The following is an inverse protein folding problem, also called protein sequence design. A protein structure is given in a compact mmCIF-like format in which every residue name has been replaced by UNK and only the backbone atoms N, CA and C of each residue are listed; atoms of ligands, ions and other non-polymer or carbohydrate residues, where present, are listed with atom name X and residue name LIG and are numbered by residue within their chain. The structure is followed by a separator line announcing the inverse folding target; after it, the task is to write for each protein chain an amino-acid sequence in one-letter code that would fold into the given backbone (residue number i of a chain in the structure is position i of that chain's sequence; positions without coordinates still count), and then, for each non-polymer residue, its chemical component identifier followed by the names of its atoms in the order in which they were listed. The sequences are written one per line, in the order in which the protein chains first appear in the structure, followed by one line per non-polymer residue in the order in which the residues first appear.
data_IF_980826680414
#
_entry.id   IF_980826680414
#
_cell.length_a   1.000
_cell.length_b   1.000
_cell.length_c   1.000
_cell.angle_alpha   90.00
_cell.angle_beta   90.00
_cell.angle_gamma   90.00
#
_symmetry.space_group_name_H-M   'P 1'
#
loop_
_entity.id
_entity.type
_entity.pdbx_description
1 polymer ?
#
# COMPACT_ATOMS: atom_id res chain seq x y z
N UNK A 1 37.72 -6.51 -16.90
CA UNK A 1 37.64 -6.22 -18.63
C UNK A 1 37.09 -4.58 -18.15
N UNK A 2 36.70 -4.33 -17.39
CA UNK A 2 36.27 -2.44 -17.38
C UNK A 2 37.25 -1.92 -17.11
N UNK A 3 37.56 -2.27 -16.06
CA UNK A 3 39.08 -1.53 -15.49
C UNK A 3 40.39 -1.39 -16.72
N UNK A 4 40.35 -2.35 -16.96
CA UNK A 4 41.23 -2.19 -18.70
C UNK A 4 41.13 -0.92 -19.69
N UNK A 5 39.95 -1.24 -19.89
CA UNK A 5 39.27 0.14 -20.75
C UNK A 5 39.15 1.40 -20.32
N UNK A 6 39.26 1.38 -18.77
CA UNK A 6 39.24 2.86 -18.42
C UNK A 6 40.69 3.32 -18.51
N UNK A 7 41.64 2.55 -18.23
CA UNK A 7 42.97 3.08 -18.52
C UNK A 7 43.93 4.08 -20.02
N UNK A 8 42.93 3.47 -20.48
CA UNK A 8 42.94 3.66 -22.40
C UNK A 8 41.83 4.97 -22.50
N UNK A 9 41.32 5.17 -20.88
CA UNK A 9 40.50 6.50 -22.02
C UNK A 9 40.63 8.02 -21.83
N UNK A 10 40.46 9.32 -22.29
CA UNK A 10 40.63 10.31 -22.02
C UNK A 10 40.58 10.74 -20.52
N UNK A 11 40.76 12.03 -20.21
CA UNK A 11 40.23 12.27 -18.49
C UNK A 11 39.11 12.57 -18.84
N UNK A 12 38.42 13.13 -19.67
CA UNK A 12 37.13 13.82 -19.92
C UNK A 12 36.02 12.53 -19.89
N UNK A 13 36.94 11.20 -20.88
CA UNK A 13 36.05 9.70 -20.72
C UNK A 13 35.68 9.32 -19.18
N UNK A 14 36.85 9.41 -18.57
CA UNK A 14 37.01 8.36 -17.50
C UNK A 14 35.88 9.39 -16.31
N UNK A 15 36.01 10.42 -16.37
CA UNK A 15 35.13 11.51 -15.30
C UNK A 15 33.08 11.00 -15.77
N UNK A 16 33.57 11.45 -16.87
CA UNK A 16 31.78 10.91 -17.22
C UNK A 16 31.32 9.83 -17.27
N UNK A 17 32.07 8.82 -17.72
CA UNK A 17 31.67 7.43 -17.02
C UNK A 17 31.39 7.08 -15.46
N UNK A 18 32.02 7.77 -14.36
CA UNK A 18 31.88 7.59 -13.08
C UNK A 18 30.29 8.46 -12.84
N UNK A 19 30.03 9.54 -13.52
CA UNK A 19 28.76 10.24 -13.51
C UNK A 19 27.80 9.17 -13.72
N UNK A 20 28.43 8.92 -15.18
CA UNK A 20 27.17 8.09 -15.66
C UNK A 20 26.02 6.95 -14.97
N UNK A 21 27.74 6.54 -14.60
CA UNK A 21 27.07 5.08 -13.38
C UNK A 21 26.32 5.34 -12.27
N UNK A 22 26.49 6.88 -11.48
CA UNK A 22 25.95 6.74 -10.69
C UNK A 22 24.38 7.42 -11.08
N UNK A 23 24.62 8.12 -12.18
CA UNK A 23 22.94 8.75 -12.51
C UNK A 23 22.62 7.44 -12.93
N UNK A 24 23.03 6.49 -13.42
CA UNK A 24 22.19 5.01 -14.02
C UNK A 24 21.49 4.69 -12.31
N UNK A 25 22.39 4.15 -11.74
CA UNK A 25 21.94 3.89 -10.35
C UNK A 25 20.83 4.33 -9.88
N UNK A 26 20.74 6.10 -9.75
CA UNK A 26 19.88 6.63 -9.52
C UNK A 26 18.21 6.60 -9.82
N UNK A 27 18.29 6.49 -11.92
CA UNK A 27 17.32 6.24 -12.20
C UNK A 27 16.48 5.10 -11.90
N UNK A 28 17.41 3.71 -11.81
CA UNK A 28 16.94 2.64 -11.65
C UNK A 28 16.35 2.59 -10.42
N UNK A 29 16.92 3.11 -9.17
CA UNK A 29 16.38 3.29 -8.05
C UNK A 29 15.29 4.49 -7.75
N UNK A 30 14.95 5.30 -8.59
CA UNK A 30 13.91 5.92 -9.15
C UNK A 30 12.94 5.35 -8.96
N UNK A 31 12.89 4.78 -10.33
CA UNK A 31 11.86 3.85 -11.27
C UNK A 31 11.64 3.00 -10.21
N UNK A 32 12.46 1.98 -9.47
CA UNK A 32 11.64 1.16 -8.57
C UNK A 32 11.01 1.76 -7.29
N UNK A 33 11.26 2.89 -7.01
CA UNK A 33 10.68 3.24 -5.53
C UNK A 33 8.93 3.80 -6.46
N UNK A 34 9.15 4.03 -7.99
CA UNK A 34 7.96 4.68 -8.54
C UNK A 34 7.13 3.37 -8.30
N UNK A 35 7.54 2.37 -8.79
CA UNK A 35 7.17 0.94 -9.11
C UNK A 35 6.03 0.11 -7.65
N UNK A 36 7.24 0.44 -6.28
CA UNK A 36 6.95 0.54 -5.70
C UNK A 36 5.37 0.65 -4.66
N UNK A 37 5.98 2.26 -5.05
CA UNK A 37 4.54 3.18 -4.32
C UNK A 37 3.21 2.92 -5.20
N UNK A 38 3.34 2.49 -6.50
CA UNK A 38 1.83 1.97 -7.36
C UNK A 38 1.59 1.17 -6.86
N UNK A 39 2.11 -0.06 -6.65
CA UNK A 39 2.01 -1.10 -5.56
C UNK A 39 1.26 -1.12 -4.90
N UNK A 40 2.10 -0.25 -3.37
CA UNK A 40 1.35 0.08 -2.39
C UNK A 40 0.07 0.79 -2.72
N UNK A 41 -0.15 1.22 -3.00
CA UNK A 41 -1.34 2.52 -3.71
C UNK A 41 -2.38 1.43 -3.84
N UNK A 42 -2.47 0.30 -4.90
CA UNK A 42 -3.13 -0.24 -5.34
C UNK A 42 -3.64 -1.38 -4.33
N UNK A 43 -2.80 -1.67 -3.25
CA UNK A 43 -3.15 -2.72 -2.04
C UNK A 43 -3.68 -2.00 -1.40
N UNK A 44 -3.37 -0.44 -1.32
CA UNK A 44 -4.39 0.44 -0.36
C UNK A 44 -6.12 0.40 -1.23
N UNK A 45 -6.01 1.10 -1.74
CA UNK A 45 -7.32 0.75 -2.57
C UNK A 45 -8.05 -0.42 -2.65
N UNK A 46 -7.44 -1.47 -3.02
CA UNK A 46 -8.09 -3.32 -2.89
C UNK A 46 -8.56 -2.87 -1.32
N UNK A 47 -7.70 -2.66 -0.55
CA UNK A 47 -8.42 -3.05 0.98
C UNK A 47 -9.12 -2.19 1.19
N UNK A 48 -9.37 -0.83 0.88
CA UNK A 48 -10.47 0.16 1.62
C UNK A 48 -11.58 -0.34 0.71
N UNK A 49 -11.80 -0.46 -0.74
CA UNK A 49 -13.02 -0.63 -1.48
C UNK A 49 -13.37 -2.14 -1.35
N UNK A 50 -12.33 -2.95 -1.28
CA UNK A 50 -12.60 -4.98 -1.02
C UNK A 50 -12.76 -4.80 0.37
N UNK A 51 -12.08 -5.61 1.17
CA UNK A 51 -11.91 -5.91 2.58
C UNK A 51 -12.75 -5.04 3.45
N UNK A 52 -12.42 -3.64 3.35
CA UNK A 52 -12.96 -2.48 4.75
C UNK A 52 -14.20 -2.64 4.25
N UNK A 53 -14.53 -2.33 3.08
CA UNK A 53 -16.06 -2.29 2.39
C UNK A 53 -17.01 -3.32 3.08
N UNK A 54 -16.63 -4.72 2.99
CA UNK A 54 -17.18 -5.71 3.84
C UNK A 54 -17.52 -5.62 4.82
N UNK A 55 -16.50 -5.84 5.84
CA UNK A 55 -16.28 -4.90 6.95
C UNK A 55 -17.32 -4.13 7.36
N UNK A 56 -17.43 -2.88 6.96
CA UNK A 56 -18.19 -1.85 7.30
C UNK A 56 -19.83 -2.29 6.86
N UNK A 57 -20.16 -2.87 5.33
CA UNK A 57 -21.23 -2.84 5.06
C UNK A 57 -22.16 -4.20 5.70
N UNK A 58 -21.48 -4.98 6.59
CA UNK A 58 -22.04 -6.21 7.63
C UNK A 58 -22.01 -5.49 8.96
N UNK A 59 -20.98 -4.72 9.54
CA UNK A 59 -21.67 -4.01 10.73
C UNK A 59 -22.54 -2.93 10.88
N UNK A 60 -22.34 -2.07 9.49
CA UNK A 60 -23.84 -1.50 9.72
C UNK A 60 -25.30 -1.91 9.03
N UNK A 61 -25.08 -3.00 8.64
CA UNK A 61 -26.25 -3.74 8.20
C UNK A 61 -26.69 -4.12 9.56
N UNK A 62 -25.84 -5.16 10.53
CA UNK A 62 -26.56 -5.59 11.82
C UNK A 62 -26.59 -4.26 12.51
N UNK A 63 -26.33 -3.08 12.88
CA UNK A 63 -26.46 -2.01 12.95
C UNK A 63 -27.91 -1.91 13.08
N UNK A 64 -28.58 -1.62 11.71
CA UNK A 64 -29.38 -1.30 11.19
C UNK A 64 -30.65 -1.92 11.55
N UNK A 65 -30.44 -3.35 11.64
CA UNK A 65 -31.48 -4.27 12.30
C UNK A 65 -31.55 -4.56 13.85
N UNK A 66 -30.47 -4.35 14.56
CA UNK A 66 -30.16 -4.32 15.95
C UNK A 66 -31.00 -2.72 16.15
N UNK A 67 -31.28 -1.99 15.59
CA UNK A 67 -32.49 -0.44 15.78
C UNK A 67 -33.50 -0.92 15.60
N UNK A 68 -33.84 -1.59 14.39
CA UNK A 68 -35.15 -1.98 13.77
C UNK A 68 -35.69 -3.34 15.02
N UNK A 69 -35.31 -3.75 15.26
CA UNK A 69 -35.46 -4.77 16.41
C UNK A 69 -35.60 -4.42 17.54
N UNK A 70 -34.81 -3.49 18.11
CA UNK A 70 -35.52 -2.51 19.20
C UNK A 70 -36.64 -2.03 19.16
N UNK A 71 -36.84 -1.51 17.96
CA UNK A 71 -38.03 -0.47 18.05
C UNK A 71 -39.11 -1.07 18.12
N UNK A 72 -39.40 -2.53 17.60
CA UNK A 72 -40.12 -3.12 17.75
C UNK A 72 -40.31 -3.97 18.73
N UNK A 73 -39.62 -4.14 19.68
CA UNK A 73 -40.00 -4.58 20.68
C UNK A 73 -40.23 -3.02 21.42
N UNK A 74 -39.93 -2.42 21.70
CA UNK A 74 -40.48 -0.78 22.17
C UNK A 74 -41.60 -0.38 21.75
N UNK A 75 -41.97 -0.92 20.57
CA UNK A 75 -44.12 -0.89 20.14
C UNK A 75 -44.65 -1.77 21.24
N UNK A 76 -44.15 -3.41 21.32
CA UNK A 76 -44.70 -4.34 21.62
C UNK A 76 -44.69 -4.24 23.45
N UNK A 77 -43.54 -3.41 23.85
CA UNK A 77 -43.78 -2.97 25.63
C UNK A 77 -44.57 -1.99 26.00
N UNK A 78 -44.72 -1.11 25.02
CA UNK A 78 -45.48 0.32 25.31
C UNK A 78 -46.69 0.12 25.08
N UNK A 79 -47.65 0.92 26.02
CA UNK A 79 -49.17 0.46 25.76
C UNK A 79 -49.34 1.62 24.87
N UNK A 80 -49.10 2.82 25.08
CA UNK A 80 -48.87 4.45 24.02
C UNK A 80 -49.05 3.93 23.03
N UNK A 81 -49.73 3.82 22.26
CA UNK A 81 -50.13 3.67 20.39
C UNK A 81 -49.82 5.13 20.08
N UNK A 82 -49.87 6.22 20.49
CA UNK A 82 -49.49 7.48 19.62
C UNK A 82 -48.30 7.67 19.56
N UNK A 83 -47.29 6.81 19.96
CA UNK A 83 -45.61 6.49 19.38
C UNK A 83 -45.52 5.42 18.23
N UNK A 84 -46.58 4.62 18.09
CA UNK A 84 -45.72 3.68 17.11
C UNK A 84 -45.86 4.24 15.56
N UNK A 85 -46.03 5.72 15.28
CA UNK A 85 -46.12 5.97 14.19
C UNK A 85 -44.81 6.15 14.12
N UNK A 86 -44.01 7.03 14.82
CA UNK A 86 -42.69 7.64 14.88
C UNK A 86 -41.56 6.14 15.15
N UNK A 87 -41.72 4.94 15.73
CA UNK A 87 -41.27 3.86 15.33
C UNK A 87 -41.29 2.91 14.39
N UNK A 88 -42.28 3.38 13.45
CA UNK A 88 -42.42 2.53 12.48
C UNK A 88 -41.82 3.15 11.11
N UNK A 89 -41.69 4.29 11.35
CA UNK A 89 -41.05 5.58 10.15
C UNK A 89 -39.82 5.39 10.78
N UNK A 90 -39.22 4.87 11.84
CA UNK A 90 -37.36 4.88 12.02
C UNK A 90 -37.10 3.10 11.41
N UNK A 91 -38.37 1.97 12.31
CA UNK A 91 -38.01 1.13 11.59
C UNK A 91 -38.00 0.78 10.33
N UNK A 92 -38.71 1.33 8.97
CA UNK A 92 -38.85 1.78 7.71
C UNK A 92 -37.07 1.87 7.36
N UNK A 93 -36.93 3.05 7.51
CA UNK A 93 -35.40 3.55 7.57
C UNK A 93 -34.41 2.77 7.54
N UNK A 94 -34.57 1.70 8.97
CA UNK A 94 -33.60 1.06 9.08
C UNK A 94 -33.49 -0.27 8.35
N UNK A 95 -34.42 -0.48 8.29
CA UNK A 95 -34.81 -1.62 6.67
C UNK A 95 -34.32 -1.51 5.58
N UNK A 96 -34.35 -0.04 5.16
CA UNK A 96 -33.83 -0.18 3.63
C UNK A 96 -32.32 0.27 3.65
N UNK A 97 -31.93 1.17 5.16
CA UNK A 97 -30.73 1.28 5.31
C UNK A 97 -30.04 -0.38 4.95
N UNK A 98 -30.50 -0.86 6.17
CA UNK A 98 -30.04 -2.64 6.03
C UNK A 98 -30.03 -3.27 4.44
N UNK A 99 -30.81 -3.00 3.93
CA UNK A 99 -31.26 -3.83 2.50
C UNK A 99 -30.05 -2.92 1.94
N UNK A 100 -29.49 -1.84 1.94
CA UNK A 100 -29.06 -0.64 1.11
C UNK A 100 -27.68 -1.75 1.17
N UNK A 101 -26.95 -2.02 2.52
CA UNK A 101 -25.72 -2.30 3.11
C UNK A 101 -25.26 -3.62 3.01
N UNK A 102 -26.96 -4.22 2.20
CA UNK A 102 -26.68 -6.00 2.09
C UNK A 102 -26.42 -5.85 0.33
N UNK A 103 -26.54 -5.00 -0.10
CA UNK A 103 -26.27 -4.96 -1.58
C UNK A 103 -25.10 -4.43 -1.69
N UNK A 104 -24.71 -3.22 -1.12
CA UNK A 104 -23.46 -2.74 -1.23
C UNK A 104 -22.08 -3.87 -1.19
N UNK A 105 -22.46 -4.92 -0.05
CA UNK A 105 -22.00 -6.06 0.19
C UNK A 105 -21.76 -6.76 -1.14
N UNK A 106 -23.32 -7.35 -1.73
CA UNK A 106 -23.00 -7.75 -2.87
C UNK A 106 -21.89 -7.68 -3.93
N UNK A 107 -22.01 -6.18 -3.72
CA UNK A 107 -21.21 -5.53 -5.08
C UNK A 107 -20.00 -5.22 -4.87
N UNK A 108 -19.35 -5.82 -3.94
CA UNK A 108 -17.81 -5.77 -3.43
C UNK A 108 -17.37 -7.08 -4.15
N UNK A 109 -17.94 -8.36 -4.83
CA UNK A 109 -17.72 -9.47 -5.46
C UNK A 109 -17.11 -10.37 -4.34
N UNK A 110 -16.56 -10.04 -3.45
CA UNK A 110 -15.61 -10.52 -2.69
C UNK A 110 -16.18 -11.84 -1.79
N UNK A 111 -17.10 -11.96 -1.46
CA UNK A 111 -17.70 -12.59 -0.85
C UNK A 111 -18.77 -13.87 -1.57
N UNK A 112 -18.75 -14.96 -1.16
CA UNK A 112 -19.48 -16.00 -1.77
C UNK A 112 -20.34 -15.26 -2.25
N UNK A 113 -21.22 -15.83 -3.43
CA UNK A 113 -22.72 -15.69 -3.90
C UNK A 113 -23.30 -16.52 -2.87
N UNK A 114 -23.36 -17.93 -2.77
CA UNK A 114 -24.13 -18.56 -1.79
C UNK A 114 -24.59 -17.82 -0.12
N UNK A 115 -23.24 -17.30 0.41
CA UNK A 115 -23.05 -16.68 1.78
C UNK A 115 -24.00 -15.54 1.65
N UNK A 116 -23.81 -14.50 0.28
CA UNK A 116 -24.15 -12.93 0.39
C UNK A 116 -25.93 -13.41 -0.16
N UNK A 117 -26.36 -14.38 -0.77
CA UNK A 117 -27.96 -14.85 -0.97
C UNK A 117 -28.23 -14.86 -0.06
N UNK A 118 -27.80 -16.32 1.35
CA UNK A 118 -28.76 -16.78 2.33
C UNK A 118 -28.53 -15.24 3.62
N UNK A 119 -27.74 -13.83 3.37
CA UNK A 119 -27.92 -13.25 4.28
C UNK A 119 -29.23 -12.33 4.26
N UNK A 120 -28.88 -11.83 2.46
CA UNK A 120 -29.67 -11.26 1.97
C UNK A 120 -31.37 -11.83 2.08
N UNK A 121 -31.67 -12.90 1.85
CA UNK A 121 -32.97 -14.10 2.49
C UNK A 121 -33.16 -13.86 3.52
N UNK A 122 -31.97 -14.31 4.21
CA UNK A 122 -32.65 -14.17 5.97
C UNK A 122 -33.15 -12.70 6.38
N UNK A 123 -32.42 -11.74 5.59
CA UNK A 123 -32.71 -10.51 6.27
C UNK A 123 -33.96 -10.10 5.41
N UNK A 124 -34.50 -10.56 4.44
CA UNK A 124 -36.17 -10.43 3.91
C UNK A 124 -36.94 -11.43 4.47
N UNK A 125 -36.62 -12.52 5.35
CA UNK A 125 -37.28 -13.64 5.98
C UNK A 125 -37.56 -12.07 7.13
N UNK A 126 -36.77 -11.99 8.03
CA UNK A 126 -36.71 -11.35 9.66
C UNK A 126 -37.31 -9.97 9.36
N UNK A 127 -37.55 -9.30 7.64
CA UNK A 127 -38.14 -8.07 7.64
C UNK A 127 -39.81 -8.49 7.56
N UNK A 128 -40.33 -9.73 6.92
CA UNK A 128 -41.76 -9.87 6.74
C UNK A 128 -42.15 -10.28 8.24
N UNK A 129 -41.56 -11.18 9.02
CA UNK A 129 -42.12 -11.38 10.06
C UNK A 129 -42.02 -9.99 11.03
N UNK A 130 -41.13 -9.03 11.04
CA UNK A 130 -41.18 -7.70 11.54
C UNK A 130 -42.58 -6.92 11.50
N UNK A 131 -42.75 -6.97 9.83
CA UNK A 131 -44.17 -6.37 9.45
C UNK A 131 -45.32 -6.95 10.22
N UNK A 132 -45.46 -8.26 10.30
CA UNK A 132 -46.35 -9.28 10.55
C UNK A 132 -46.56 -9.03 12.12
N UNK A 133 -45.80 -8.76 12.81
CA UNK A 133 -45.36 -8.18 14.28
C UNK A 133 -46.14 -6.84 14.48
N UNK A 134 -45.67 -5.91 13.51
CA UNK A 134 -46.55 -4.48 13.91
C UNK A 134 -47.83 -4.38 13.30
N UNK A 135 -48.17 -5.56 12.41
CA UNK A 135 -49.70 -5.81 12.42
C UNK A 135 -50.29 -5.92 13.04
N UNK A 136 -49.91 -7.07 14.12
CA UNK A 136 -50.92 -7.27 15.51
C UNK A 136 -50.55 -6.41 16.55
N UNK A 137 -49.69 -5.62 16.51
CA UNK A 137 -50.22 -4.51 17.48
C UNK A 137 -50.40 -3.29 17.08
N UNK A 138 -50.96 -3.07 15.84
CA UNK A 138 -51.85 -2.35 15.42
C UNK A 138 -53.51 -3.07 15.16
N UNK A 139 -53.37 -4.02 15.88
CA UNK A 139 -54.68 -4.88 15.87
C UNK A 139 -55.06 -4.91 17.37
N UNK A 140 -54.05 -4.53 17.82
CA UNK A 140 -54.27 -4.82 19.43
C UNK A 140 -53.79 -6.35 19.99
N UNK A 141 -53.50 -7.20 19.60
CA UNK A 141 -53.34 -8.22 19.57
C UNK A 141 -51.47 -8.29 20.19
N UNK A 142 -51.51 -7.81 21.05
CA UNK A 142 -50.02 -7.76 21.58
C UNK A 142 -49.69 -8.71 22.41
N UNK A 143 -50.18 -9.54 22.55
CA UNK A 143 -49.74 -10.93 23.27
C UNK A 143 -49.28 -11.97 22.12
N UNK A 144 -50.01 -11.77 21.20
CA UNK A 144 -49.87 -12.63 19.85
C UNK A 144 -48.35 -11.80 19.79
N UNK A 145 -48.41 -10.76 19.12
CA UNK A 145 -47.14 -10.03 18.73
C UNK A 145 -46.00 -10.26 19.90
N UNK A 146 -46.26 -10.35 20.92
CA UNK A 146 -44.62 -10.48 21.69
C UNK A 146 -44.72 -12.18 21.22
N UNK A 147 -45.45 -13.13 21.29
CA UNK A 147 -45.21 -14.57 20.76
C UNK A 147 -44.39 -14.68 19.93
N UNK A 148 -45.23 -14.03 18.45
CA UNK A 148 -43.90 -13.97 17.40
C UNK A 148 -42.74 -13.38 17.67
N UNK A 149 -42.34 -12.47 18.42
CA UNK A 149 -41.29 -11.63 18.48
C UNK A 149 -40.00 -12.90 19.09
N UNK A 150 -40.98 -13.61 20.17
CA UNK A 150 -39.89 -15.00 20.84
C UNK A 150 -39.87 -16.06 19.77
N UNK A 151 -40.83 -16.58 18.95
CA UNK A 151 -40.89 -17.85 18.43
C UNK A 151 -40.08 -17.59 17.01
N UNK A 152 -40.37 -16.44 16.11
CA UNK A 152 -40.22 -16.60 14.86
C UNK A 152 -38.85 -15.10 14.85
N UNK A 153 -39.37 -14.27 15.51
CA UNK A 153 -38.20 -13.12 15.47
C UNK A 153 -36.92 -13.05 15.60
N UNK A 154 -36.83 -13.39 16.96
CA UNK A 154 -35.31 -14.30 17.86
C UNK A 154 -34.76 -15.02 16.90
N UNK A 155 -35.20 -16.14 16.55
CA UNK A 155 -34.52 -17.39 16.12
C UNK A 155 -33.99 -16.54 14.79
N UNK A 156 -35.00 -15.73 13.76
CA UNK A 156 -34.29 -15.41 12.10
C UNK A 156 -33.13 -14.41 12.85
N UNK A 157 -33.10 -13.32 13.78
CA UNK A 157 -32.50 -12.48 14.15
C UNK A 157 -31.00 -13.21 14.08
N UNK A 158 -31.07 -14.61 15.46
CA UNK A 158 -30.12 -14.97 15.54
C UNK A 158 -28.96 -15.80 14.09
N UNK A 159 -29.87 -16.31 13.57
CA UNK A 159 -29.17 -16.56 12.02
C UNK A 159 -28.93 -15.41 11.26
N UNK A 160 -29.41 -14.04 11.20
CA UNK A 160 -28.36 -13.22 10.44
C UNK A 160 -27.48 -13.09 11.31
N UNK A 161 -27.14 -12.80 12.83
CA UNK A 161 -25.88 -12.80 13.17
C UNK A 161 -25.17 -13.50 13.22
N UNK A 162 -25.33 -14.77 12.91
CA UNK A 162 -24.40 -16.04 12.37
C UNK A 162 -23.75 -16.09 11.26
N UNK A 163 -24.81 -15.40 10.40
CA UNK A 163 -24.68 -15.24 8.74
C UNK A 163 -23.26 -14.11 8.97
N UNK A 164 -23.68 -13.18 9.36
CA UNK A 164 -22.88 -11.99 9.67
C UNK A 164 -21.51 -12.23 10.55
N UNK A 165 -21.58 -12.93 11.37
CA UNK A 165 -20.16 -13.46 11.64
C UNK A 165 -19.48 -14.11 10.78
N UNK A 166 -19.57 -14.71 9.89
CA UNK A 166 -18.85 -15.38 9.00
C UNK A 166 -18.63 -14.91 7.93
N UNK A 167 -19.33 -13.31 7.26
CA UNK A 167 -19.29 -12.58 7.18
C UNK A 167 -17.81 -11.72 7.22
N UNK A 168 -18.23 -11.40 8.48
CA UNK A 168 -16.83 -10.42 9.39
C UNK A 168 -15.12 -11.14 9.77
N UNK A 169 -15.26 -12.68 9.53
CA UNK A 169 -14.56 -13.88 9.74
C UNK A 169 -13.68 -14.03 8.45
N UNK A 170 -14.52 -13.78 7.25
CA UNK A 170 -13.42 -13.83 5.77
C UNK A 170 -13.30 -12.34 5.62
N UNK A 171 -13.75 -10.98 5.88
CA UNK A 171 -13.45 -10.05 6.48
C UNK A 171 -11.82 -9.43 6.80
N UNK A 172 -11.85 -10.39 7.69
CA UNK A 172 -10.55 -10.48 8.62
C UNK A 172 -9.27 -11.02 7.81
N UNK A 173 -9.91 -11.93 7.33
CA UNK A 173 -8.79 -12.90 6.35
C UNK A 173 -8.48 -12.26 5.43
N UNK A 174 -9.16 -11.23 4.54
CA UNK A 174 -9.08 -10.71 3.02
C UNK A 174 -8.42 -9.45 3.87
N UNK A 175 -8.21 -8.94 5.00
CA UNK A 175 -7.86 -7.49 5.53
C UNK A 175 -6.49 -8.16 6.09
N UNK A 176 -6.22 -9.56 6.58
CA UNK A 176 -4.93 -9.86 7.55
C UNK A 176 -4.27 -10.49 5.94
N UNK A 177 -4.43 -10.53 4.70
CA UNK A 177 -3.85 -10.75 3.46
C UNK A 177 -3.53 -9.66 2.70
N UNK A 178 -4.42 -8.74 2.60
CA UNK A 178 -4.30 -7.13 1.89
C UNK A 178 -2.75 -6.54 2.76
N UNK A 179 -2.83 -6.22 4.69
CA UNK A 179 -1.74 -5.94 5.09
C UNK A 179 -0.83 -6.60 5.07
N UNK A 180 -0.45 -8.04 5.04
CA UNK A 180 0.47 -8.64 4.40
C UNK A 180 1.06 -8.76 3.47
N UNK A 181 0.23 -8.53 2.20
CA UNK A 181 0.91 -8.25 0.94
C UNK A 181 1.59 -6.50 1.05
N UNK A 182 0.98 -5.37 1.63
CA UNK A 182 1.23 -4.25 1.96
C UNK A 182 3.16 -4.38 2.44
N UNK A 183 2.77 -5.23 3.64
CA UNK A 183 4.03 -4.88 4.74
C UNK A 183 5.35 -5.26 3.53
N UNK A 184 5.18 -6.77 2.97
CA UNK A 184 5.85 -7.40 1.99
C UNK A 184 6.70 -6.71 1.17
N UNK A 185 5.64 -5.47 0.65
CA UNK A 185 5.89 -4.83 -0.13
C UNK A 185 6.75 -3.52 -0.19
N UNK A 186 6.33 -3.32 1.38
CA UNK A 186 7.13 -2.17 1.93
C UNK A 186 8.95 -2.97 2.52
N UNK A 187 8.74 -3.85 2.64
CA UNK A 187 9.97 -4.11 3.49
C UNK A 187 10.84 -4.31 2.24
N UNK A 188 10.57 -5.20 0.82
CA UNK A 188 11.31 -5.51 -0.40
C UNK A 188 11.90 -4.49 -0.48
N UNK A 189 10.85 -3.28 -0.95
CA UNK A 189 10.89 -2.02 -1.25
C UNK A 189 12.03 -1.21 -0.51
N UNK A 190 11.96 -1.05 1.15
CA UNK A 190 13.37 -0.40 1.73
C UNK A 190 14.69 -1.16 1.49
N UNK A 191 14.49 -2.73 1.21
CA UNK A 191 15.74 -3.45 1.38
C UNK A 191 16.25 -2.91 0.05
N UNK A 192 15.54 -2.71 -0.90
CA UNK A 192 16.29 -2.70 -2.57
C UNK A 192 16.83 -1.16 -2.09
N UNK A 193 16.09 -0.26 -2.21
CA UNK A 193 16.64 1.01 -1.53
C UNK A 193 17.82 0.73 -0.76
N UNK A 194 17.99 0.57 -0.07
CA UNK A 194 19.19 0.50 0.94
C UNK A 194 20.77 -0.21 0.42
N UNK A 195 20.11 -1.46 0.23
CA UNK A 195 21.13 -2.07 -0.89
C UNK A 195 21.76 -0.97 -2.45
N UNK A 196 20.50 -0.38 -3.06
CA UNK A 196 21.05 0.51 -3.73
C UNK A 196 21.95 1.99 -3.41
N UNK A 197 21.48 2.42 -2.29
CA UNK A 197 22.09 3.68 -1.74
C UNK A 197 24.11 3.27 -1.24
N UNK A 198 24.09 1.29 -0.99
CA UNK A 198 25.09 1.05 -0.88
C UNK A 198 26.02 0.74 -1.63
N UNK A 199 25.42 0.57 -2.74
CA UNK A 199 26.04 -0.11 -3.96
C UNK A 199 26.62 1.21 -4.78
N UNK A 200 25.79 2.32 -4.69
CA UNK A 200 26.20 3.35 -5.36
C UNK A 200 27.22 4.17 -4.45
N UNK A 201 27.57 3.96 -3.37
CA UNK A 201 28.49 4.80 -2.25
C UNK A 201 29.88 4.09 -2.25
N UNK A 202 29.70 2.89 -2.55
CA UNK A 202 30.85 1.88 -2.86
C UNK A 202 31.46 2.32 -4.15
N UNK A 203 30.66 2.17 -5.08
CA UNK A 203 30.85 2.52 -6.49
C UNK A 203 31.64 3.92 -6.59
N UNK A 204 30.87 4.91 -5.85
CA UNK A 204 31.38 5.97 -6.10
C UNK A 204 32.63 6.54 -5.64
N UNK A 205 32.94 5.64 -4.23
CA UNK A 205 33.79 6.32 -3.61
C UNK A 205 35.60 5.05 -4.28
N UNK A 206 35.04 3.95 -4.92
CA UNK A 206 35.98 3.17 -5.50
C UNK A 206 36.04 4.06 -7.15
N UNK A 207 35.57 4.91 -7.84
CA UNK A 207 35.76 5.29 -9.02
C UNK A 207 36.20 6.28 -8.83
N UNK A 208 35.97 7.16 -7.58
CA UNK A 208 36.77 8.53 -7.35
C UNK A 208 37.70 8.22 -6.68
N UNK A 209 38.26 7.43 -5.76
CA UNK A 209 39.96 7.10 -5.61
C UNK A 209 40.65 6.38 -7.06
N UNK A 210 39.98 5.49 -8.05
CA UNK A 210 40.76 5.35 -9.36
C UNK A 210 40.79 6.83 -10.25
N UNK A 211 39.79 8.12 -10.14
CA UNK A 211 40.39 8.98 -10.77
C UNK A 211 41.31 9.88 -10.66
N UNK A 212 41.27 9.96 -8.84
CA UNK A 212 42.23 10.80 -8.27
C UNK A 212 43.72 10.39 -8.62
N UNK A 213 43.60 8.89 -8.56
CA UNK A 213 45.03 8.53 -8.74
C UNK A 213 45.69 8.67 -10.08
N UNK A 214 44.22 8.68 -11.29
CA UNK A 214 44.48 8.55 -12.38
C UNK A 214 45.06 10.26 -13.16
N UNK A 215 44.51 10.57 -12.24
CA UNK A 215 44.86 12.13 -12.51
C UNK A 215 45.65 13.41 -11.35
N UNK A 216 45.60 13.30 -10.39
CA UNK A 216 46.56 14.06 -9.36
C UNK A 216 47.69 13.27 -8.81
N UNK A 217 48.08 12.33 -8.86
CA UNK A 217 49.28 11.42 -9.16
C UNK A 217 50.21 11.72 -10.08
N UNK A 218 50.07 11.66 -11.11
CA UNK A 218 50.71 12.38 -12.44
C UNK A 218 50.77 13.37 -12.79
N UNK A 219 50.06 14.87 -12.42
CA UNK A 219 49.98 16.12 -12.45
C UNK A 219 51.18 16.71 -11.38
N UNK A 220 51.06 16.13 -9.93
CA UNK A 220 52.00 16.47 -8.61
C UNK A 220 53.51 15.58 -9.37
N UNK A 221 53.41 14.67 -10.12
CA UNK A 221 54.92 14.71 -10.55
C UNK A 221 55.21 15.66 -11.66
N UNK A 222 54.81 15.84 -12.30
CA UNK A 222 54.74 16.77 -13.43
C UNK A 222 55.17 18.57 -12.60
N UNK A 223 54.26 18.50 -11.84
CA UNK A 223 54.08 19.55 -11.36
C UNK A 223 56.16 20.06 -10.04
N UNK A 224 56.32 18.74 -9.73
CA UNK A 224 57.75 18.60 -9.22
C UNK A 224 58.77 18.47 -10.15
N UNK A 225 59.09 18.09 -11.52
CA UNK A 225 59.70 18.38 -12.18
C UNK A 225 59.70 19.44 -13.04
N UNK A 226 58.19 20.35 -13.15
CA UNK A 226 58.72 21.81 -13.77
C UNK A 226 59.04 22.50 -12.34
N UNK A 227 58.64 22.64 -11.28
CA UNK A 227 59.80 23.12 -10.13
C UNK A 227 61.11 22.97 -9.80
N UNK A 228 61.08 21.43 -10.59
CA UNK A 228 62.88 21.34 -10.49
C UNK A 228 63.62 21.65 -11.46
N UNK A 229 63.28 22.16 -12.96
CA UNK A 229 63.68 22.68 -13.99
C UNK A 229 63.88 24.29 -13.63
N UNK A 230 62.46 25.14 -13.32
CA UNK A 230 62.55 26.20 -12.79
C UNK A 230 63.90 27.20 -11.83
N UNK A 231 64.21 25.55 -11.51
CA UNK A 231 65.41 25.78 -10.23
C UNK A 231 66.86 25.26 -11.19
N UNK A 232 66.62 25.06 -12.36
CA UNK A 232 68.02 25.00 -12.91
C UNK A 232 68.67 23.24 -13.10
N UNK A 233 67.47 22.34 -12.41
CA UNK A 233 67.84 20.76 -12.44
C UNK A 233 67.37 20.47 -13.58
N UNK A 234 68.20 20.28 -14.11
CA UNK A 234 68.13 19.55 -15.30
C UNK A 234 67.99 17.61 -15.39
N UNK A 235 68.14 17.10 -14.22
CA UNK A 235 68.54 15.73 -14.00
C UNK A 235 66.76 15.34 -13.75
N UNK A 236 66.04 15.91 -13.60
CA UNK A 236 64.61 15.02 -13.03
C UNK A 236 64.42 14.48 -14.62
N UNK A 237 63.84 13.10 -14.07
CA UNK A 237 63.27 12.29 -15.27
C UNK A 237 61.66 12.42 -14.87
N UNK A 238 61.33 12.32 -15.81
CA UNK A 238 59.38 12.32 -15.54
C UNK A 238 59.69 10.95 -16.10
N UNK A 239 58.95 9.78 -15.37
CA UNK A 239 58.70 8.59 -15.88
C UNK A 239 57.13 8.27 -16.23
N UNK A 240 55.72 9.05 -15.75
CA UNK A 240 54.97 9.33 -16.75
C UNK A 240 54.68 8.85 -17.92
N UNK A 241 53.90 8.18 -18.23
CA UNK A 241 53.82 7.76 -19.93
C UNK A 241 52.22 7.36 -20.07
N UNK A 242 51.65 8.07 -20.87
CA UNK A 242 49.91 7.79 -21.06
C UNK A 242 49.91 8.53 -22.37
N UNK A 243 48.75 7.75 -22.89
CA UNK A 243 48.10 8.33 -24.42
C UNK A 243 46.57 9.70 -24.43
N UNK A 244 47.01 9.81 -22.84
CA UNK A 244 45.89 10.96 -22.32
C UNK A 244 46.08 12.26 -22.44
N UNK A 245 45.63 13.67 -22.21
CA UNK A 245 45.93 14.88 -21.86
C UNK A 245 46.76 15.13 -20.85
N UNK A 246 47.25 14.28 -20.20
CA UNK A 246 48.20 14.23 -19.09
C UNK A 246 49.59 13.62 -19.54
N UNK A 247 49.20 12.79 -20.47
CA UNK A 247 50.89 12.30 -20.96
C UNK A 247 51.00 13.06 -22.27
N UNK A 248 50.29 13.62 -23.12
CA UNK A 248 50.50 14.97 -23.96
C UNK A 248 51.65 16.13 -23.36
N UNK A 249 50.97 16.64 -22.08
CA UNK A 249 51.61 17.34 -20.84
C UNK A 249 53.06 16.50 -20.37
N UNK A 250 53.31 15.98 -20.21
CA UNK A 250 54.09 15.00 -19.75
C UNK A 250 55.66 15.17 -20.82
N UNK A 251 54.62 14.65 -21.54
CA UNK A 251 56.14 14.46 -23.11
C UNK A 251 56.86 16.08 -23.40
N UNK A 252 55.24 17.21 -23.26
CA UNK A 252 55.99 18.41 -23.79
C UNK A 252 56.68 18.96 -22.71
N UNK A 253 56.63 18.49 -21.60
CA UNK A 253 57.84 18.94 -20.75
C UNK A 253 58.97 18.11 -20.05
N UNK A 254 59.02 16.99 -21.10
CA UNK A 254 60.28 16.22 -21.24
C UNK A 254 61.28 16.70 -22.54
N UNK A 255 60.56 17.52 -23.51
CA UNK A 255 61.34 17.88 -24.95
C UNK A 255 61.52 19.40 -24.35
N UNK A 256 61.18 19.83 -23.24
CA UNK A 256 61.86 21.68 -22.65
C UNK A 256 62.84 21.16 -22.47
#
# INVERSE_FOLDING_TARGET
MLVKKMEKMKMQQKLNFGYIVVIVLMVISGLFSIISLRTLYGNLTSYTNGAKRVETATQMSRVHINVAARNIREMALNPDTSTYSSFRAEIEDRLEKARNEVEALKATGLIDEELANNFSTALEDWIVVGHEIMAELDAGNREEATQMILDDCVPLLNKLITLAQNIDKLADELTTKAIASSRNCFIVGVIVIVISILLATVLSLYIGKKIIAAVTTPLLEIESVAKGLAQGNLHNELAYQSEDEIGSLADSLRES
#
